data_IF_386261960506
#
_entry.id   IF_386261960506
#
_cell.length_a   1.000
_cell.length_b   1.000
_cell.length_c   1.000
_cell.angle_alpha   90.00
_cell.angle_beta   90.00
_cell.angle_gamma   90.00
#
_symmetry.space_group_name_H-M   'P 1'
#
loop_
_entity.id
_entity.type
_entity.pdbx_description
1 polymer ?
#
# COMPACT_ATOMS: atom_id res chain seq x y z
N UNK A 1 -2.99 -27.90 -15.37
CA UNK A 1 -2.16 -26.35 -15.31
C UNK A 1 -3.45 -25.43 -16.01
N UNK A 2 -4.06 -25.35 -14.58
CA UNK A 2 -5.06 -24.33 -15.00
C UNK A 2 -5.93 -23.78 -13.36
N UNK A 3 -5.11 -23.57 -12.79
CA UNK A 3 -5.69 -22.60 -11.31
C UNK A 3 -4.38 -21.68 -10.86
N UNK A 4 -3.71 -21.15 -12.08
CA UNK A 4 -2.98 -19.91 -10.80
C UNK A 4 -3.82 -18.51 -12.07
N UNK A 5 -4.30 -18.78 -12.57
CA UNK A 5 -5.44 -17.10 -13.43
C UNK A 5 -6.47 -16.49 -12.70
N UNK A 6 -6.65 -17.51 -11.74
CA UNK A 6 -7.60 -16.61 -10.80
C UNK A 6 -7.44 -16.06 -9.63
N UNK A 7 -6.31 -16.02 -9.29
CA UNK A 7 -6.12 -15.22 -8.16
C UNK A 7 -5.41 -13.87 -8.13
N UNK A 8 -4.79 -13.38 -9.91
CA UNK A 8 -4.37 -11.94 -9.91
C UNK A 8 -5.10 -10.87 -9.70
N UNK A 9 -6.29 -11.03 -9.43
CA UNK A 9 -7.70 -10.13 -9.49
C UNK A 9 -7.99 -9.78 -8.09
N UNK A 10 -8.11 -10.34 -7.07
CA UNK A 10 -8.75 -9.96 -5.87
C UNK A 10 -7.85 -8.29 -5.12
N UNK A 11 -6.65 -8.43 -5.32
CA UNK A 11 -5.78 -7.42 -4.92
C UNK A 11 -5.91 -6.00 -5.35
N UNK A 12 -6.09 -6.32 -6.47
CA UNK A 12 -6.08 -4.87 -7.41
C UNK A 12 -7.76 -4.66 -7.75
N UNK A 13 -8.91 -5.82 -7.33
CA UNK A 13 -10.11 -5.07 -6.95
C UNK A 13 -10.05 -4.17 -5.96
N UNK A 14 -9.22 -5.08 -4.43
CA UNK A 14 -9.28 -4.10 -3.42
C UNK A 14 -8.71 -2.76 -3.20
N UNK A 15 -7.29 -2.65 -3.78
CA UNK A 15 -6.80 -1.23 -4.45
C UNK A 15 -8.06 -0.52 -4.95
N UNK A 16 -8.52 -0.68 -6.03
CA UNK A 16 -9.55 0.27 -6.61
C UNK A 16 -10.82 0.66 -5.88
N UNK A 17 -11.29 -0.84 -4.65
CA UNK A 17 -12.37 -0.28 -3.98
C UNK A 17 -11.85 0.47 -2.59
N UNK A 18 -10.14 0.42 -2.24
CA UNK A 18 -10.05 1.88 -1.34
C UNK A 18 -9.82 2.96 -2.07
N UNK A 19 -9.30 3.19 -3.15
CA UNK A 19 -9.68 4.19 -4.17
C UNK A 19 -10.52 4.87 -4.08
N UNK A 20 -11.45 4.24 -4.05
CA UNK A 20 -13.42 4.70 -4.51
C UNK A 20 -13.64 5.45 -3.01
N UNK A 21 -13.20 5.00 -1.97
CA UNK A 21 -13.83 5.33 -1.16
C UNK A 21 -12.41 6.42 -0.11
N UNK A 22 -11.45 6.69 -1.00
CA UNK A 22 -10.51 7.40 0.11
C UNK A 22 -10.23 8.85 0.37
N UNK A 23 -11.36 9.49 -0.65
CA UNK A 23 -11.51 10.82 -0.45
C UNK A 23 -12.19 11.04 0.76
N UNK A 24 -13.92 10.44 0.73
CA UNK A 24 -15.10 10.06 1.30
C UNK A 24 -14.77 9.65 2.23
N UNK A 25 -14.73 8.43 2.82
CA UNK A 25 -14.59 8.01 3.75
C UNK A 25 -13.00 6.99 3.94
N UNK A 26 -12.09 7.40 4.53
CA UNK A 26 -10.88 6.88 4.49
C UNK A 26 -11.09 5.79 5.78
N UNK A 27 -11.70 5.24 6.88
CA UNK A 27 -11.87 4.58 7.58
C UNK A 27 -12.28 3.54 6.90
N UNK A 28 -12.91 3.64 5.94
CA UNK A 28 -13.39 2.29 4.66
C UNK A 28 -12.33 2.05 4.32
N UNK A 29 -12.19 2.89 3.36
CA UNK A 29 -11.00 2.79 2.42
C UNK A 29 -9.74 1.71 2.84
N UNK A 30 -9.38 2.08 4.21
CA UNK A 30 -8.25 1.36 5.03
C UNK A 30 -8.39 -0.03 4.97
N UNK A 31 -9.69 -0.01 5.21
CA UNK A 31 -10.10 -1.56 5.00
C UNK A 31 -9.94 -2.38 4.00
N UNK A 32 -10.42 -2.67 2.99
CA UNK A 32 -10.37 -2.59 1.70
C UNK A 32 -8.19 -2.73 1.14
N UNK A 33 -8.29 -2.01 1.72
CA UNK A 33 -6.42 -2.03 1.34
C UNK A 33 -5.70 -3.09 2.02
N UNK A 34 -6.10 -2.79 3.52
CA UNK A 34 -5.81 -4.14 4.33
C UNK A 34 -6.33 -5.05 3.70
N UNK A 35 -7.27 -5.46 3.55
CA UNK A 35 -7.47 -6.73 2.93
C UNK A 35 -6.48 -7.63 1.73
N UNK A 36 -6.63 -6.27 0.75
CA UNK A 36 -5.41 -6.53 0.08
C UNK A 36 -3.93 -6.59 0.19
N UNK A 37 -3.60 -6.09 0.99
CA UNK A 37 -2.10 -6.35 2.12
C UNK A 37 -2.44 -7.73 2.55
N UNK A 38 -3.52 -8.48 3.18
CA UNK A 38 -3.30 -9.84 3.61
C UNK A 38 -3.51 -10.65 3.08
N UNK A 39 -3.90 -10.47 1.99
CA UNK A 39 -3.82 -11.50 0.51
C UNK A 39 -3.07 -11.15 0.41
N UNK A 40 -1.64 -10.38 -0.19
CA UNK A 40 -0.41 -10.02 -0.54
C UNK A 40 0.92 -10.77 -0.05
N UNK A 41 0.18 -11.04 1.44
CA UNK A 41 1.59 -11.41 2.32
C UNK A 41 1.31 -12.81 2.29
N UNK A 42 0.17 -13.13 2.76
CA UNK A 42 -0.38 -14.88 2.30
C UNK A 42 0.35 -15.41 1.25
N UNK A 43 1.05 -14.56 -0.34
CA UNK A 43 1.64 -15.15 -1.06
C UNK A 43 2.76 -14.89 -0.79
N UNK A 44 3.62 -14.22 0.04
CA UNK A 44 4.74 -14.33 0.22
C UNK A 44 5.76 -15.46 0.91
N UNK A 45 6.54 -15.63 0.77
CA UNK A 45 7.34 -16.82 1.75
C UNK A 45 7.55 -16.12 2.76
N UNK A 46 8.03 -17.10 3.87
CA UNK A 46 8.14 -17.00 5.53
C UNK A 46 9.21 -16.34 5.39
N UNK A 47 9.53 -15.11 6.52
CA UNK A 47 10.08 -14.40 6.89
C UNK A 47 10.96 -13.41 5.48
N UNK A 48 10.26 -13.13 4.14
CA UNK A 48 10.26 -12.69 3.24
C UNK A 48 10.77 -11.40 3.75
N UNK A 49 12.69 -10.91 3.33
CA UNK A 49 13.15 -10.02 2.97
C UNK A 49 14.01 -9.37 2.27
N UNK A 50 13.29 -9.61 1.00
CA UNK A 50 13.62 -9.55 -0.01
C UNK A 50 13.07 -7.64 -0.89
N UNK A 51 13.22 -7.64 -2.46
CA UNK A 51 12.60 -6.68 -2.68
C UNK A 51 11.26 -7.17 -3.66
N UNK A 52 10.58 -5.87 -4.11
CA UNK A 52 9.54 -6.58 -4.83
C UNK A 52 8.93 -5.17 -5.36
N UNK A 53 9.69 -5.20 -6.93
CA UNK A 53 10.08 -4.05 -7.94
C UNK A 53 8.90 -3.92 -8.20
N UNK A 54 8.38 -2.27 -8.51
CA UNK A 54 7.23 -2.41 -9.20
C UNK A 54 7.11 -2.60 -10.93
N UNK A 55 8.16 -3.18 -11.53
CA UNK A 55 8.38 -3.22 -12.93
C UNK A 55 7.96 -4.21 -13.54
N UNK A 56 8.10 -5.70 -12.11
CA UNK A 56 7.65 -6.54 -11.96
C UNK A 56 5.68 -6.26 -12.30
N UNK A 57 5.16 -6.43 -13.17
CA UNK A 57 3.88 -6.36 -13.24
C UNK A 57 2.77 -6.74 -11.80
N UNK A 58 3.15 -8.07 -11.53
CA UNK A 58 2.43 -9.12 -10.60
C UNK A 58 2.49 -8.33 -9.29
N UNK A 59 3.29 -7.49 -9.16
CA UNK A 59 3.80 -6.82 -7.66
C UNK A 59 2.72 -5.52 -7.48
N UNK A 60 2.71 -5.28 -8.35
CA UNK A 60 1.66 -3.51 -8.51
C UNK A 60 0.25 -3.39 -7.78
N UNK A 61 -0.73 -4.45 -7.96
CA UNK A 61 -1.71 -4.54 -6.85
C UNK A 61 -0.87 -4.87 -5.83
N UNK A 62 -0.28 -5.46 -5.26
CA UNK A 62 0.47 -5.43 -3.40
C UNK A 62 0.75 -3.93 -3.32
N UNK A 63 2.01 -3.28 -4.05
CA UNK A 63 2.54 -2.18 -3.71
C UNK A 63 0.99 -1.45 -3.80
N UNK A 64 -0.01 -1.15 -4.48
CA UNK A 64 -0.84 0.09 -4.51
C UNK A 64 -1.58 -0.28 -3.41
N UNK A 65 -1.83 -1.10 -3.06
CA UNK A 65 -2.53 -1.76 -1.41
C UNK A 65 -1.60 -0.57 -0.32
N UNK A 66 -0.41 -1.40 -0.56
CA UNK A 66 0.28 -0.79 0.83
C UNK A 66 0.44 0.78 0.78
N UNK A 67 0.62 1.59 -0.60
CA UNK A 67 0.23 2.96 -0.38
C UNK A 67 -0.58 3.54 -0.26
N UNK A 68 -2.00 2.83 -0.42
CA UNK A 68 -3.02 3.35 -0.19
C UNK A 68 -3.71 3.49 1.27
N UNK A 69 -3.15 2.00 1.93
CA UNK A 69 -3.40 1.75 3.25
C UNK A 69 -2.55 3.20 4.15
N UNK A 70 -0.80 3.16 3.71
CA UNK A 70 0.24 4.26 4.28
C UNK A 70 -1.16 5.87 3.86
N UNK A 71 -1.44 6.06 3.12
CA UNK A 71 -2.08 6.79 3.10
C UNK A 71 -3.06 7.23 4.10
N UNK A 72 -4.19 6.42 3.63
CA UNK A 72 -5.40 6.21 4.95
C UNK A 72 -5.15 6.72 6.37
N UNK A 73 -3.80 5.92 6.74
CA UNK A 73 -2.85 6.24 7.83
C UNK A 73 -2.94 6.93 8.32
N UNK A 74 -2.26 7.99 7.19
CA UNK A 74 -2.04 9.14 7.51
C UNK A 74 -3.01 10.53 7.43
N UNK A 75 -4.10 10.32 6.40
CA UNK A 75 -5.12 10.60 6.72
C UNK A 75 -5.83 10.60 7.89
N UNK A 76 -5.90 9.45 8.73
CA UNK A 76 -6.21 9.52 9.96
C UNK A 76 -5.41 9.88 11.28
N UNK A 77 -4.40 10.31 10.76
CA UNK A 77 -3.01 10.99 11.72
C UNK A 77 -2.77 9.45 12.52
N UNK A 78 -2.62 8.32 11.94
CA UNK A 78 -2.78 7.62 12.31
C UNK A 78 -0.50 7.24 12.28
N UNK A 79 0.09 8.32 12.22
CA UNK A 79 1.41 8.64 11.63
C UNK A 79 2.53 7.60 12.11
N UNK A 80 2.61 6.74 13.23
CA UNK A 80 3.55 6.27 13.42
C UNK A 80 3.24 4.49 12.79
N UNK A 81 2.20 4.50 12.24
CA UNK A 81 1.69 3.53 11.76
C UNK A 81 1.83 3.27 10.09
N UNK A 82 1.58 4.65 9.27
CA UNK A 82 1.93 5.24 8.30
C UNK A 82 2.85 5.56 8.00
N UNK A 83 4.54 5.81 9.00
CA UNK A 83 5.93 5.51 8.64
C UNK A 83 6.35 4.38 8.52
N UNK A 84 6.01 3.62 9.52
CA UNK A 84 6.05 1.86 8.91
C UNK A 84 6.37 1.37 7.56
N UNK A 85 4.64 1.91 7.58
CA UNK A 85 4.02 1.39 6.14
C UNK A 85 4.94 1.79 5.03
N UNK A 86 5.57 3.02 5.35
CA UNK A 86 6.55 3.44 4.37
C UNK A 86 7.39 3.29 4.29
N UNK A 87 8.04 3.19 5.11
CA UNK A 87 9.14 2.65 5.37
C UNK A 87 9.45 1.37 4.71
N UNK A 88 8.53 0.37 4.85
CA UNK A 88 8.59 -1.15 4.35
C UNK A 88 8.25 -0.87 2.63
N UNK A 89 7.43 0.01 2.15
CA UNK A 89 7.27 0.73 1.00
C UNK A 89 9.02 0.99 0.30
N UNK A 90 9.73 1.46 1.03
CA UNK A 90 11.11 1.90 0.52
C UNK A 90 12.07 0.69 0.54
N UNK A 91 12.13 0.09 1.27
CA UNK A 91 12.90 -1.37 1.25
C UNK A 91 12.47 -2.16 0.70
N UNK A 92 10.78 -2.97 0.20
CA UNK A 92 10.61 -3.35 -1.14
C UNK A 92 10.64 -2.73 -2.37
N UNK A 93 10.68 -1.63 -2.81
CA UNK A 93 10.90 -1.11 -3.81
C UNK A 93 11.72 0.16 -3.95
N UNK A 94 12.63 0.00 -3.57
CA UNK A 94 13.54 1.23 -3.81
C UNK A 94 13.71 2.20 -4.74
N UNK A 95 13.04 1.62 -5.96
CA UNK A 95 13.29 2.70 -6.71
C UNK A 95 12.15 3.92 -6.62
N UNK A 96 10.65 3.11 -5.49
CA UNK A 96 9.89 3.83 -5.44
C UNK A 96 8.99 4.76 -6.12
N UNK A 97 8.47 3.77 -7.05
CA UNK A 97 8.08 4.74 -8.31
C UNK A 97 6.80 5.05 -7.93
N UNK A 98 6.15 5.19 -6.47
CA UNK A 98 4.88 5.68 -5.81
C UNK A 98 5.30 6.45 -5.50
N UNK A 99 6.60 7.02 -5.12
CA UNK A 99 6.42 8.77 -4.09
C UNK A 99 6.63 9.05 -3.08
N UNK A 100 6.39 7.35 -2.34
CA UNK A 100 6.79 7.87 -1.21
C UNK A 100 7.68 8.57 -0.14
N UNK A 101 8.87 8.46 -1.11
CA UNK A 101 10.20 9.16 -0.71
C UNK A 101 9.91 10.32 -0.37
N UNK A 102 8.83 11.23 -1.04
CA UNK A 102 8.80 12.55 -1.16
C UNK A 102 7.60 12.67 0.09
N UNK A 103 6.73 11.76 0.32
CA UNK A 103 6.00 12.18 1.36
C UNK A 103 6.61 11.83 2.69
N UNK A 104 6.77 11.03 2.86
CA UNK A 104 7.41 10.45 4.09
C UNK A 104 7.93 11.11 5.56
N UNK A 105 8.69 12.26 5.06
CA UNK A 105 9.23 13.50 5.79
C UNK A 105 8.26 14.18 6.52
N UNK A 106 6.86 14.08 5.88
CA UNK A 106 5.36 15.18 6.41
C UNK A 106 4.82 14.35 6.96
N UNK A 107 4.59 12.48 7.04
CA UNK A 107 4.25 12.20 8.16
C UNK A 107 5.23 11.83 9.21
N UNK A 108 6.50 11.84 9.15
CA UNK A 108 7.60 11.94 10.10
C UNK A 108 7.47 12.83 10.99
N UNK A 109 7.25 14.53 10.50
CA UNK A 109 6.85 15.80 11.36
C UNK A 109 5.41 15.58 11.85
N UNK A 110 4.87 14.95 11.59
CA UNK A 110 2.85 14.56 11.87
C UNK A 110 2.44 15.72 11.41
N UNK A 111 3.18 16.02 10.11
CA UNK A 111 2.01 17.27 9.39
C UNK A 111 0.53 16.86 8.92
N UNK A 112 -0.28 16.98 9.19
CA UNK A 112 -1.84 16.53 8.66
C UNK A 112 -1.78 16.65 6.89
N UNK A 113 -2.19 15.57 6.53
CA UNK A 113 -2.64 15.49 5.39
C UNK A 113 -2.90 16.51 4.20
N UNK A 114 -2.57 16.82 3.10
CA UNK A 114 -3.43 17.56 2.07
C UNK A 114 -3.08 17.28 1.19
N UNK A 115 -4.22 17.62 0.11
CA UNK A 115 -4.25 16.38 -1.23
C UNK A 115 -3.10 17.13 -2.33
N UNK A 116 -2.28 18.21 -2.07
CA UNK A 116 -0.97 19.03 -2.63
C UNK A 116 0.01 18.44 -2.14
N UNK A 117 0.40 17.50 -1.82
CA UNK A 117 1.60 16.49 -1.45
C UNK A 117 2.01 15.90 -2.36
#
# INVERSE_FOLDING_TARGET
MNELIADLRCLDAHAHLGNLYFDSWPEKAITYYNVGIKIGELSLPEGFNGVLLWSLIDNRPFLRCMHGYGLCLWKLKRFEEAEKVFERMLWLNPPDNQGVRFIIYHVKDRKPWREDY
#
